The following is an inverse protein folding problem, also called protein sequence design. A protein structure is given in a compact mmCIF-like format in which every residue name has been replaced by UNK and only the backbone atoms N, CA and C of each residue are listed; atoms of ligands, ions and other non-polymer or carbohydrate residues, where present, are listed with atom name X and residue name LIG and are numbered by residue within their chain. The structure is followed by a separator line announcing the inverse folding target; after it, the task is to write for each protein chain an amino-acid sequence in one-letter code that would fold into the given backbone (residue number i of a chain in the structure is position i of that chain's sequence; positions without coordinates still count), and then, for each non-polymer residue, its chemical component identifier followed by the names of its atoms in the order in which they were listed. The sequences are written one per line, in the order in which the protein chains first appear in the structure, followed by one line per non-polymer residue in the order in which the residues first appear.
data_IF_575236888933
#
_entry.id   IF_575236888933
#
_cell.length_a   1.000
_cell.length_b   1.000
_cell.length_c   1.000
_cell.angle_alpha   90.00
_cell.angle_beta   90.00
_cell.angle_gamma   90.00
#
_symmetry.space_group_name_H-M   'P 1'
#
loop_
_entity.id
_entity.type
_entity.pdbx_description
1 polymer ?
#
# COMPACT_ATOMS: atom_id res chain seq x y z
N UNK A 1 -3.12 -10.51 -3.53
CA UNK A 1 -3.02 -9.59 -3.66
C UNK A 1 -3.91 -8.89 -4.94
N UNK A 2 -2.69 -9.34 -6.66
CA UNK A 2 -2.82 -9.30 -7.79
C UNK A 2 -4.25 -9.69 -8.19
N UNK A 3 -5.04 -10.80 -8.08
CA UNK A 3 -5.90 -11.26 -8.30
C UNK A 3 -7.22 -10.26 -7.91
N UNK A 4 -7.21 -9.95 -6.62
CA UNK A 4 -8.45 -8.70 -6.02
C UNK A 4 -7.92 -7.45 -7.06
N UNK A 5 -6.72 -6.71 -7.80
CA UNK A 5 -6.64 -5.49 -8.40
C UNK A 5 -7.19 -5.88 -9.59
N UNK A 6 -6.71 -6.75 -9.89
CA UNK A 6 -7.42 -6.96 -11.81
C UNK A 6 -9.40 -7.21 -11.87
N UNK A 7 -9.95 -7.64 -10.54
CA UNK A 7 -11.32 -7.51 -10.67
C UNK A 7 -11.91 -6.27 -10.77
N UNK A 8 -11.27 -5.40 -9.35
CA UNK A 8 -11.23 -4.40 -9.10
C UNK A 8 -11.03 -3.04 -10.41
N UNK A 9 -10.21 -3.34 -11.13
CA UNK A 9 -9.51 -2.72 -12.29
C UNK A 9 -10.87 -2.66 -13.34
N UNK A 10 -11.63 -4.40 -13.26
CA UNK A 10 -12.63 -4.76 -14.66
C UNK A 10 -13.95 -3.61 -13.92
N UNK A 11 -14.24 -3.81 -12.47
CA UNK A 11 -15.06 -3.09 -11.82
C UNK A 11 -15.11 -1.76 -12.46
N UNK A 12 -14.02 -0.55 -11.88
CA UNK A 12 -13.75 0.53 -12.53
C UNK A 12 -13.63 0.63 -13.54
N UNK A 13 -13.69 -0.16 -14.67
CA UNK A 13 -14.18 0.11 -16.03
C UNK A 13 -15.81 -0.11 -16.26
N UNK A 14 -16.48 -0.65 -15.83
CA UNK A 14 -17.82 -0.84 -15.95
C UNK A 14 -18.34 1.08 -15.66
N UNK A 15 -18.09 1.47 -15.07
CA UNK A 15 -18.72 2.62 -14.30
C UNK A 15 -17.76 3.42 -14.59
N UNK A 16 -18.51 3.83 -15.98
CA UNK A 16 -17.65 4.87 -16.85
C UNK A 16 -17.75 6.51 -16.96
N UNK A 17 -17.86 7.09 -15.73
CA UNK A 17 -17.32 8.26 -15.29
C UNK A 17 -16.11 8.44 -14.49
N UNK A 18 -15.48 7.15 -13.72
CA UNK A 18 -13.81 7.39 -13.35
C UNK A 18 -12.70 7.80 -14.14
N UNK A 19 -12.57 7.08 -15.07
CA UNK A 19 -11.35 7.10 -15.72
C UNK A 19 -10.75 8.44 -16.48
N UNK A 20 -11.68 9.43 -16.60
CA UNK A 20 -11.51 10.78 -16.77
C UNK A 20 -10.83 11.49 -15.70
N UNK A 21 -11.71 11.60 -14.92
CA UNK A 21 -10.92 12.07 -13.54
C UNK A 21 -9.72 11.73 -12.57
N UNK A 22 -9.97 10.07 -12.82
CA UNK A 22 -8.66 9.07 -12.01
C UNK A 22 -6.91 9.19 -13.22
N UNK A 23 -7.17 9.87 -14.45
CA UNK A 23 -6.30 9.78 -15.61
C UNK A 23 -5.69 11.50 -16.31
N UNK A 24 -6.18 12.32 -15.58
CA UNK A 24 -5.92 13.40 -15.95
C UNK A 24 -4.67 13.76 -16.44
N UNK A 25 -4.38 13.84 -17.44
CA UNK A 25 -2.68 13.29 -17.99
C UNK A 25 -1.97 11.99 -18.08
N UNK A 26 -2.40 11.41 -17.58
CA UNK A 26 -1.95 9.70 -17.51
C UNK A 26 -2.84 8.50 -18.21
N UNK A 27 -3.40 8.93 -18.98
CA UNK A 27 -4.38 7.22 -19.57
C UNK A 27 -3.77 6.96 -20.58
N UNK A 28 -2.41 7.43 -21.45
CA UNK A 28 -1.62 7.45 -22.40
C UNK A 28 -0.34 6.52 -22.25
N UNK A 29 -0.29 6.28 -20.96
CA UNK A 29 0.75 5.66 -19.94
C UNK A 29 0.51 4.62 -19.71
N UNK A 30 -0.74 3.78 -19.13
CA UNK A 30 -1.29 2.70 -18.85
C UNK A 30 -1.31 1.60 -19.87
N UNK A 31 -0.35 0.52 -19.69
CA UNK A 31 -0.42 -0.37 -20.54
C UNK A 31 -1.52 -1.32 -20.02
N UNK A 32 -2.06 -2.32 -21.38
CA UNK A 32 -2.68 -3.48 -20.82
C UNK A 32 -1.83 -4.53 -20.90
N UNK A 33 -1.69 -5.26 -20.49
CA UNK A 33 -0.93 -7.04 -20.19
C UNK A 33 -1.69 -7.74 -20.60
N UNK A 34 -1.08 -8.93 -20.43
CA UNK A 34 -1.31 -10.15 -21.21
C UNK A 34 -2.37 -11.08 -19.91
N UNK A 35 -2.06 -10.84 -19.08
CA UNK A 35 -3.07 -11.08 -17.33
C UNK A 35 -4.19 -10.19 -17.22
N UNK A 36 -4.87 -8.97 -18.34
CA UNK A 36 -5.67 -8.51 -18.55
C UNK A 36 -5.86 -6.94 -17.53
N UNK A 37 -4.50 -6.98 -16.77
CA UNK A 37 -4.27 -5.65 -16.28
C UNK A 37 -3.64 -4.26 -16.99
N UNK A 38 -3.90 -3.38 -16.04
CA UNK A 38 -3.31 -1.90 -16.32
C UNK A 38 -1.94 -2.02 -15.36
N UNK A 39 -1.36 -1.62 -15.82
CA UNK A 39 0.39 -1.23 -15.67
C UNK A 39 1.03 -0.02 -15.94
N UNK A 40 1.64 0.36 -15.07
CA UNK A 40 2.40 2.00 -15.70
C UNK A 40 3.92 1.63 -15.45
N UNK A 41 4.49 1.47 -16.18
CA UNK A 41 6.03 1.60 -16.04
C UNK A 41 6.73 0.06 -15.33
N UNK A 42 6.02 -1.21 -15.94
CA UNK A 42 5.70 -2.20 -14.95
C UNK A 42 5.51 -2.11 -13.82
N UNK A 43 4.61 -1.69 -12.96
CA UNK A 43 3.73 -1.21 -12.13
C UNK A 43 2.22 -1.72 -12.04
N UNK A 44 1.79 -2.77 -11.23
CA UNK A 44 0.69 -2.65 -11.17
C UNK A 44 -0.07 -1.64 -11.10
N UNK A 45 -1.08 -0.67 -11.66
CA UNK A 45 -2.19 0.04 -11.40
C UNK A 45 -3.47 -0.21 -10.35
N UNK A 46 -2.92 0.61 -9.18
CA UNK A 46 -4.10 0.10 -8.09
C UNK A 46 -5.21 1.19 -8.08
N UNK A 47 -6.40 0.64 -7.87
CA UNK A 47 -7.67 1.53 -8.48
C UNK A 47 -7.74 2.25 -6.84
N UNK A 48 -8.44 3.07 -6.78
CA UNK A 48 -9.15 3.67 -5.05
C UNK A 48 -10.23 2.58 -4.29
N UNK A 49 -10.79 1.53 -5.71
CA UNK A 49 -12.25 0.72 -4.90
C UNK A 49 -11.86 -0.24 -4.51
N UNK A 50 -12.79 -0.75 -3.46
CA UNK A 50 -12.27 -2.09 -2.98
C UNK A 50 -11.05 -2.26 -1.93
N UNK A 51 -11.14 -0.76 -1.44
CA UNK A 51 -9.93 -0.62 -0.10
C UNK A 51 -8.49 -1.73 -0.46
N UNK A 52 -8.24 -1.93 -1.88
CA UNK A 52 -6.95 -2.36 -1.81
C UNK A 52 -5.63 -1.92 -1.76
N UNK A 53 -5.52 -0.72 -1.72
CA UNK A 53 -4.69 0.21 -1.06
C UNK A 53 -3.94 0.05 0.25
N UNK A 54 -5.09 0.13 1.20
CA UNK A 54 -5.00 0.12 2.58
C UNK A 54 -4.73 -1.65 2.80
N UNK A 55 -5.27 -2.63 2.26
CA UNK A 55 -4.42 -4.13 2.39
C UNK A 55 -3.45 -4.48 1.89
N UNK A 56 -2.84 -3.60 0.48
CA UNK A 56 -1.22 -3.30 0.35
C UNK A 56 -0.40 -2.92 0.99
N UNK A 57 -0.92 -2.00 2.15
CA UNK A 57 -0.06 -1.23 3.00
C UNK A 57 -0.20 -1.98 4.49
N UNK A 58 -1.61 -2.35 4.70
CA UNK A 58 -1.36 -3.61 5.71
C UNK A 58 -0.61 -4.64 5.72
N UNK A 59 -0.91 -5.18 4.19
CA UNK A 59 0.62 -6.63 4.31
C UNK A 59 1.56 -5.29 4.16
N UNK A 60 2.51 -4.94 3.61
CA UNK A 60 3.67 -4.66 3.75
C UNK A 60 4.25 -4.06 5.36
N UNK A 61 2.75 -3.35 5.75
CA UNK A 61 3.43 -3.14 7.49
C UNK A 61 3.39 -4.16 8.14
N UNK A 62 2.89 -5.53 8.10
CA UNK A 62 2.89 -6.75 9.15
C UNK A 62 4.04 -7.52 8.64
N UNK A 63 4.94 -7.44 7.42
CA UNK A 63 5.93 -8.36 6.82
C UNK A 63 7.16 -8.37 7.35
N UNK A 64 7.42 -7.33 7.37
CA UNK A 64 9.24 -6.70 7.62
C UNK A 64 9.53 -5.87 9.16
N UNK A 65 8.66 -5.03 9.76
CA UNK A 65 9.62 -4.09 11.21
C UNK A 65 8.84 -4.59 12.68
N UNK A 66 8.65 -5.29 13.14
CA UNK A 66 8.08 -4.74 14.85
C UNK A 66 8.91 -3.39 15.16
N UNK A 67 9.64 -2.98 14.70
CA UNK A 67 10.49 -1.65 14.55
C UNK A 67 9.98 -0.40 13.93
N UNK A 68 8.92 0.30 14.38
CA UNK A 68 8.34 1.50 13.07
C UNK A 68 9.72 1.67 11.69
N UNK A 69 8.74 0.88 10.73
CA UNK A 69 9.28 1.44 9.24
C UNK A 69 8.37 2.60 8.70
N UNK A 70 9.28 3.99 8.96
CA UNK A 70 9.45 4.95 8.09
C UNK A 70 8.73 5.03 6.61
N UNK A 71 7.53 6.13 6.43
CA UNK A 71 7.00 6.35 5.23
C UNK A 71 7.63 5.43 3.86
N UNK A 72 9.04 6.53 3.80
CA UNK A 72 9.89 6.28 3.02
C UNK A 72 10.33 4.35 2.78
N UNK A 73 10.62 3.83 3.66
CA UNK A 73 10.84 2.58 3.76
C UNK A 73 9.68 1.95 3.31
N UNK A 74 8.36 2.18 3.35
CA UNK A 74 7.09 1.72 2.83
C UNK A 74 6.87 1.64 1.55
N UNK A 75 7.29 3.06 1.47
CA UNK A 75 6.86 3.32 -0.28
C UNK A 75 7.67 2.89 -0.89
N UNK A 76 9.58 2.43 -0.54
CA UNK A 76 10.65 1.86 -1.82
C UNK A 76 9.88 0.38 -1.74
N UNK A 77 9.49 -0.30 -0.53
CA UNK A 77 8.79 -1.62 -0.61
C UNK A 77 7.93 -1.83 -1.63
N UNK A 78 6.81 -1.19 -1.64
CA UNK A 78 5.56 -1.28 -2.40
C UNK A 78 6.07 -0.27 -3.79
N UNK A 79 6.49 0.34 -4.16
CA UNK A 79 6.77 1.04 -5.64
C UNK A 79 7.31 0.49 -6.45
N UNK A 80 8.40 -0.96 -6.35
CA UNK A 80 8.65 -1.49 -7.50
C UNK A 80 7.62 -1.82 -7.92
N UNK A 81 6.43 -2.59 -6.81
CA UNK A 81 5.26 -3.69 -7.99
C UNK A 81 4.35 -3.06 -7.68
N UNK A 82 3.60 -1.67 -7.01
CA UNK A 82 2.18 -0.95 -7.35
C UNK A 82 2.84 0.30 -7.51
N UNK A 83 1.40 1.36 -8.25
CA UNK A 83 1.31 2.41 -8.13
C UNK A 83 -0.18 2.70 -8.01
N UNK A 84 -0.40 3.86 -7.40
CA UNK A 84 -1.44 4.85 -7.73
C UNK A 84 -1.21 6.09 -7.67
N UNK A 85 -2.05 6.88 -7.92
CA UNK A 85 -2.22 8.39 -8.15
C UNK A 85 -2.00 8.92 -6.46
N UNK A 86 -1.25 9.66 -5.99
CA UNK A 86 -1.10 9.89 -4.36
C UNK A 86 -0.45 8.81 -3.18
N UNK A 87 0.31 7.91 -3.78
CA UNK A 87 0.64 6.73 -3.07
C UNK A 87 1.70 7.18 -2.12
N UNK A 88 2.66 8.37 -1.87
CA UNK A 88 3.66 8.79 -1.41
C UNK A 88 2.84 9.30 0.13
N UNK A 89 1.53 10.05 -0.43
CA UNK A 89 0.90 10.53 0.79
C UNK A 89 -0.05 9.84 1.57
N UNK A 90 -0.64 8.65 0.36
CA UNK A 90 -1.29 7.86 1.31
C UNK A 90 -0.83 6.79 2.47
N UNK A 91 0.51 6.40 1.92
CA UNK A 91 1.71 6.21 3.05
C UNK A 91 1.69 7.04 3.84
N UNK A 92 1.96 8.08 3.50
CA UNK A 92 2.31 8.79 5.65
C UNK A 92 1.17 9.03 6.21
N UNK A 93 -0.41 9.03 5.57
CA UNK A 93 -1.36 9.22 6.55
C UNK A 93 -1.75 7.86 6.60
N UNK A 94 -1.35 6.65 6.44
CA UNK A 94 -1.33 5.47 6.83
C UNK A 94 -0.55 5.24 8.50
N UNK A 95 0.73 5.24 7.77
CA UNK A 95 1.36 5.51 9.55
C UNK A 95 1.10 6.02 10.21
N UNK A 96 0.63 7.46 10.17
CA UNK A 96 0.31 8.21 10.88
C UNK A 96 -0.83 7.81 12.00
N UNK A 97 -2.31 7.38 10.83
CA UNK A 97 -3.03 7.14 11.99
C UNK A 97 -2.50 5.50 12.42
N UNK A 98 -1.57 4.34 11.95
CA UNK A 98 -1.36 3.18 12.28
C UNK A 98 -0.19 3.66 13.61
N UNK A 99 0.37 4.49 13.71
CA UNK A 99 1.32 4.89 15.23
C UNK A 99 0.01 5.33 16.15
N UNK A 100 -0.91 6.53 15.75
CA UNK A 100 -1.70 6.76 16.85
C UNK A 100 -2.57 5.93 17.34
N UNK A 101 -2.89 4.88 17.07
CA UNK A 101 -3.44 3.55 17.42
C UNK A 101 -2.86 2.40 17.91
N UNK A 102 -1.03 2.95 18.95
CA UNK A 102 -0.94 2.04 19.32
C UNK A 102 -1.58 1.70 20.76
N UNK A 103 -2.27 1.09 20.98
CA UNK A 103 -2.90 0.50 22.43
C UNK A 103 -1.08 0.40 23.35
N UNK A 104 -0.66 1.32 24.25
CA UNK A 104 0.67 0.40 24.66
C UNK A 104 0.07 -0.82 24.84
N UNK A 105 0.72 -1.92 24.91
CA UNK A 105 0.94 -3.20 25.65
C UNK A 105 1.71 -2.77 26.71
N UNK A 106 1.19 -2.38 27.80
CA UNK A 106 1.74 -2.99 29.24
C UNK A 106 2.38 -4.14 29.21
N UNK A 107 3.11 -4.36 29.01
CA UNK A 107 3.49 -5.69 28.74
C UNK A 107 5.36 -6.00 29.32
N UNK A 108 6.11 -5.63 30.38
CA UNK A 108 7.82 -5.99 30.89
C UNK A 108 8.46 -6.20 29.61
N UNK A 109 9.77 -5.31 30.01
CA UNK A 109 10.73 -5.70 29.89
C UNK A 109 11.42 -5.48 30.68
N UNK A 110 11.43 -6.42 31.91
CA UNK A 110 11.90 -7.27 33.01
C UNK A 110 13.48 -7.67 32.47
N UNK A 111 14.48 -7.09 31.94
CA UNK A 111 15.64 -7.77 31.88
C UNK A 111 16.39 -7.25 33.43
N UNK A 112 16.40 -8.38 33.94
CA UNK A 112 17.14 -8.74 35.35
C UNK A 112 18.33 -8.77 35.23
N UNK A 113 19.53 -7.53 35.05
CA UNK A 113 20.86 -8.37 34.70
C UNK A 113 21.02 -8.88 36.60
N UNK A 114 21.44 -10.13 36.69
CA UNK A 114 22.14 -11.17 37.68
C UNK A 114 23.58 -10.83 37.71
N UNK A 115 24.53 -9.57 38.32
CA UNK A 115 25.63 -9.94 38.52
C UNK A 115 26.12 -11.05 39.41
N UNK A 116 26.72 -12.02 39.57
CA UNK A 116 27.84 -12.80 40.06
C UNK A 116 28.64 -12.30 40.28
N UNK A 117 28.83 -12.36 42.01
CA UNK A 117 30.29 -12.30 42.36
C UNK A 117 30.45 -13.67 43.29
#
# INVERSE_FOLDING_TARGET
IKAKILEAQSEAFKNASTPTEMLKGLGNQLERKEDGGLYLAERIWVPVYGNLRTLIMNEAHATRYSIHPGADKMYYDLRGLYWWPGMKKDIAMYLDLSTAYHPETDGQSERTIQTLE
#
